data_IF_297265190813
#
_entry.id   IF_297265190813
#
_cell.length_a   1.000
_cell.length_b   1.000
_cell.length_c   1.000
_cell.angle_alpha   90.00
_cell.angle_beta   90.00
_cell.angle_gamma   90.00
#
_symmetry.space_group_name_H-M   'P 1'
#
loop_
_entity.id
_entity.type
_entity.pdbx_description
1 polymer ?
#
# COMPACT_ATOMS: atom_id res chain seq x y z
N UNK A 1 -23.99 -7.87 -8.40
CA UNK A 1 -24.31 -8.32 -7.11
C UNK A 1 -23.02 -8.22 -6.15
N UNK A 2 -22.99 -7.43 -5.25
CA UNK A 2 -22.02 -7.34 -4.46
C UNK A 2 -22.19 -8.35 -2.97
N UNK A 3 -21.34 -9.03 -3.05
CA UNK A 3 -21.79 -10.13 -1.98
C UNK A 3 -21.45 -9.23 -0.55
N UNK A 4 -22.27 -9.43 0.48
CA UNK A 4 -22.01 -8.81 1.69
C UNK A 4 -20.83 -8.92 2.53
N UNK A 5 -20.14 -8.17 3.20
CA UNK A 5 -19.21 -8.27 4.25
C UNK A 5 -19.16 -8.95 5.34
N UNK A 6 -19.30 -10.50 4.47
CA UNK A 6 -19.12 -11.78 5.15
C UNK A 6 -18.13 -12.06 6.41
N UNK A 7 -18.38 -12.13 7.15
CA UNK A 7 -17.12 -12.38 8.28
C UNK A 7 -16.80 -14.22 7.86
N UNK A 8 -15.57 -14.05 7.86
CA UNK A 8 -14.72 -15.19 7.15
C UNK A 8 -15.11 -16.01 8.24
N UNK A 9 -15.37 -17.27 8.35
CA UNK A 9 -15.95 -18.52 8.80
C UNK A 9 -14.55 -18.99 8.65
N UNK A 10 -13.76 -19.00 10.19
CA UNK A 10 -13.10 -19.71 10.36
C UNK A 10 -11.30 -19.35 9.76
N UNK A 11 -10.38 -18.37 9.90
CA UNK A 11 -9.57 -18.70 9.36
C UNK A 11 -8.38 -19.02 10.68
N UNK A 12 -8.59 -19.87 11.21
CA UNK A 12 -7.91 -20.79 12.49
C UNK A 12 -7.13 -21.79 12.09
N UNK A 13 -6.67 -21.73 10.60
CA UNK A 13 -5.31 -22.26 10.41
C UNK A 13 -4.50 -21.63 10.71
N UNK A 14 -3.32 -21.80 11.44
CA UNK A 14 -2.01 -20.83 11.89
C UNK A 14 -1.38 -20.47 10.36
N UNK A 15 -1.68 -18.75 10.53
CA UNK A 15 -0.97 -18.09 9.10
C UNK A 15 0.25 -17.75 9.12
N UNK A 16 1.22 -18.63 8.61
CA UNK A 16 2.40 -17.94 9.26
C UNK A 16 3.14 -16.75 9.28
N UNK A 17 2.36 -15.61 9.25
CA UNK A 17 2.56 -14.33 9.00
C UNK A 17 1.38 -13.54 9.56
N UNK A 18 1.91 -12.33 10.39
CA UNK A 18 0.54 -11.13 10.83
C UNK A 18 1.17 -10.00 10.27
N UNK A 19 -0.04 -8.87 10.04
CA UNK A 19 0.18 -7.76 9.53
C UNK A 19 0.94 -6.66 10.47
N UNK A 20 1.36 -7.40 11.64
CA UNK A 20 1.83 -6.72 12.75
C UNK A 20 3.10 -6.99 13.40
N UNK A 21 3.41 -7.90 12.01
CA UNK A 21 5.04 -8.31 11.75
C UNK A 21 5.74 -7.61 11.15
N UNK A 22 7.15 -7.58 11.28
CA UNK A 22 7.92 -6.84 10.20
C UNK A 22 7.88 -7.44 8.75
N UNK A 23 7.71 -6.48 7.79
CA UNK A 23 7.88 -7.15 6.51
C UNK A 23 8.80 -6.44 5.92
N UNK A 24 9.97 -7.98 4.85
CA UNK A 24 11.08 -7.69 5.08
C UNK A 24 10.93 -6.40 3.24
N UNK A 25 11.21 -5.59 3.24
CA UNK A 25 11.92 -5.02 1.94
C UNK A 25 13.09 -4.74 1.31
N UNK A 26 13.82 -5.74 1.86
CA UNK A 26 15.26 -5.64 1.04
C UNK A 26 16.31 -5.89 2.26
N UNK A 27 17.56 -4.74 1.19
CA UNK A 27 18.92 -5.07 1.96
C UNK A 27 19.13 -3.30 1.66
N UNK A 28 19.97 -3.16 2.67
CA UNK A 28 20.57 -2.13 3.11
C UNK A 28 21.96 -2.06 2.12
N UNK A 29 23.02 -0.81 2.45
CA UNK A 29 24.34 -0.87 1.80
C UNK A 29 25.23 -1.72 2.24
N UNK A 30 25.09 -2.07 3.58
CA UNK A 30 25.88 -3.28 4.05
C UNK A 30 25.66 -4.44 4.24
N UNK A 31 23.95 -4.34 3.43
CA UNK A 31 23.44 -6.13 3.47
C UNK A 31 22.78 -6.48 4.74
N UNK A 32 22.52 -5.68 5.57
CA UNK A 32 21.62 -5.87 6.45
C UNK A 32 19.94 -5.66 6.20
N UNK A 33 19.05 -6.47 6.72
CA UNK A 33 17.79 -6.61 5.77
C UNK A 33 16.91 -5.14 6.89
N UNK A 34 16.07 -4.80 5.45
CA UNK A 34 15.58 -3.61 5.62
C UNK A 34 14.09 -4.21 5.79
N UNK A 35 13.36 -4.19 7.16
CA UNK A 35 12.02 -4.70 7.35
C UNK A 35 11.26 -3.52 8.55
N UNK A 36 9.85 -3.61 7.60
CA UNK A 36 9.24 -2.19 7.88
C UNK A 36 7.66 -3.02 8.57
N UNK A 37 7.15 -2.88 9.74
CA UNK A 37 6.03 -2.91 10.21
C UNK A 37 4.73 -2.19 9.29
N UNK A 38 4.13 -2.33 8.69
CA UNK A 38 2.91 -1.75 8.54
C UNK A 38 1.98 -0.78 9.51
N UNK A 39 1.37 -1.91 10.21
CA UNK A 39 0.55 -1.63 11.50
C UNK A 39 0.89 -0.05 12.04
N UNK A 40 -0.51 0.55 11.86
CA UNK A 40 -0.06 1.83 11.96
C UNK A 40 0.29 3.05 11.14
N UNK A 41 0.82 2.78 9.91
CA UNK A 41 1.70 3.57 9.27
C UNK A 41 1.03 3.14 7.75
N UNK A 42 0.63 4.44 7.06
CA UNK A 42 0.92 4.41 5.57
C UNK A 42 1.83 4.48 4.99
N UNK A 43 2.07 4.14 4.01
CA UNK A 43 3.41 3.88 2.90
C UNK A 43 2.84 4.44 1.75
N UNK A 44 3.95 5.63 1.12
CA UNK A 44 4.08 6.38 -0.49
C UNK A 44 4.88 5.99 -1.31
N UNK A 45 4.93 5.43 -2.25
CA UNK A 45 5.85 4.77 -2.81
C UNK A 45 5.83 6.07 -4.30
N UNK A 46 6.80 6.71 -4.89
CA UNK A 46 7.24 7.04 -5.97
C UNK A 46 8.76 6.87 -6.77
N UNK A 47 8.43 6.82 -8.17
CA UNK A 47 9.66 6.53 -8.86
C UNK A 47 9.10 6.12 -10.33
N UNK A 48 9.77 6.75 -11.25
CA UNK A 48 9.84 6.33 -12.30
C UNK A 48 9.37 4.74 -13.22
N UNK A 49 8.79 4.67 -14.10
CA UNK A 49 8.54 3.48 -14.72
C UNK A 49 9.63 2.16 -14.73
N UNK A 50 9.90 1.27 -14.24
CA UNK A 50 10.82 0.20 -14.45
C UNK A 50 11.89 0.49 -13.26
N UNK A 51 11.72 1.22 -12.39
CA UNK A 51 12.50 1.97 -11.32
C UNK A 51 12.73 0.79 -9.90
N UNK A 52 11.46 -0.18 -10.09
CA UNK A 52 11.22 -1.22 -8.72
C UNK A 52 10.00 -1.18 -7.98
N UNK A 53 9.13 0.13 -8.19
CA UNK A 53 8.15 0.36 -7.21
C UNK A 53 7.12 -0.68 -7.15
N UNK A 54 6.74 -1.99 -7.96
CA UNK A 54 5.85 -3.10 -8.29
C UNK A 54 6.60 -3.99 -7.66
N UNK A 55 7.71 -4.07 -7.71
CA UNK A 55 8.79 -4.94 -6.68
C UNK A 55 8.14 -5.24 -5.29
N UNK A 56 8.48 -3.98 -5.04
CA UNK A 56 7.93 -3.84 -3.52
C UNK A 56 6.36 -3.77 -3.65
N UNK A 57 5.88 -3.15 -4.00
CA UNK A 57 4.25 -3.54 -3.93
C UNK A 57 4.08 -4.94 -3.82
N UNK A 58 4.78 -5.82 -4.53
CA UNK A 58 4.20 -7.13 -4.74
C UNK A 58 4.65 -8.15 -3.24
N UNK A 59 6.13 -7.42 -3.05
CA UNK A 59 6.59 -7.67 -1.75
C UNK A 59 5.42 -7.80 0.23
N UNK A 60 5.00 -6.52 -0.22
CA UNK A 60 3.84 -6.15 0.53
C UNK A 60 2.99 -7.00 0.16
N UNK A 61 2.11 -6.89 -0.65
CA UNK A 61 0.98 -7.87 -1.22
C UNK A 61 1.12 -9.17 -0.70
N UNK A 62 2.38 -9.95 -0.67
CA UNK A 62 2.97 -11.36 -0.77
C UNK A 62 2.66 -11.23 0.88
N UNK A 63 3.24 -10.81 1.39
CA UNK A 63 3.34 -10.61 2.75
C UNK A 63 1.57 -10.80 3.62
N UNK A 64 0.82 -9.81 3.29
CA UNK A 64 -0.41 -9.51 3.68
C UNK A 64 -0.95 -10.64 2.97
N UNK A 65 -1.12 -11.11 1.98
CA UNK A 65 -1.93 -12.13 1.32
C UNK A 65 -1.76 -13.13 2.31
N UNK A 66 -1.01 -13.75 2.75
CA UNK A 66 -0.32 -14.58 3.59
C UNK A 66 -0.59 -14.40 5.03
N UNK A 67 -1.32 -13.47 5.36
CA UNK A 67 -1.89 -13.17 6.76
C UNK A 67 -3.11 -13.74 7.37
N UNK A 68 -3.33 -14.13 7.79
CA UNK A 68 -4.77 -14.56 8.88
C UNK A 68 -5.96 -13.21 9.14
N UNK A 69 -4.77 -12.13 9.99
CA UNK A 69 -5.43 -11.03 10.36
C UNK A 69 -5.23 -9.67 9.30
N UNK A 70 -5.37 -9.90 8.41
CA UNK A 70 -5.44 -8.97 7.00
C UNK A 70 -6.27 -9.36 5.91
N UNK A 71 -6.92 -7.80 5.07
CA UNK A 71 -7.50 -8.29 4.01
C UNK A 71 -7.15 -7.62 2.74
N UNK A 72 -7.32 -7.71 1.68
CA UNK A 72 -6.31 -6.99 0.68
C UNK A 72 -7.35 -6.40 -0.27
N UNK A 73 -7.48 -5.21 -0.36
CA UNK A 73 -7.96 -4.19 -1.04
C UNK A 73 -7.12 -3.23 -2.83
N UNK A 74 -7.53 -3.91 -3.66
CA UNK A 74 -6.20 -3.73 -4.85
C UNK A 74 -7.37 -2.89 -5.70
N UNK A 75 -6.58 -1.87 -5.93
CA UNK A 75 -6.76 -0.67 -6.69
C UNK A 75 -5.74 -0.49 -7.72
N UNK A 76 -5.99 -1.22 -9.21
CA UNK A 76 -5.53 -1.16 -10.02
C UNK A 76 -5.98 -0.85 -11.35
N UNK A 77 -5.22 0.33 -11.48
CA UNK A 77 -5.81 1.47 -12.59
C UNK A 77 -5.56 0.74 -13.84
N UNK A 78 -3.98 0.23 -14.10
CA UNK A 78 -3.50 -0.17 -15.71
C UNK A 78 -3.74 -1.66 -15.64
N UNK A 79 -4.10 -2.46 -14.69
CA UNK A 79 -4.23 -4.00 -14.86
C UNK A 79 -2.90 -4.66 -15.35
N UNK A 80 -1.91 -4.33 -14.94
CA UNK A 80 -0.89 -4.68 -14.85
C UNK A 80 0.03 -5.37 -14.06
N UNK A 81 0.26 -4.62 -12.69
CA UNK A 81 1.19 -4.96 -11.69
C UNK A 81 0.45 -5.74 -11.05
N UNK A 82 -0.67 -5.46 -10.50
CA UNK A 82 -1.70 -6.34 -9.31
C UNK A 82 -2.54 -7.26 -9.75
N UNK A 83 -2.59 -7.57 -11.03
CA UNK A 83 -3.35 -8.47 -11.66
C UNK A 83 -3.13 -9.94 -11.24
N UNK A 84 -2.15 -10.60 -10.78
CA UNK A 84 -1.95 -11.59 -10.54
C UNK A 84 -2.22 -11.84 -9.27
N UNK A 85 -2.59 -11.05 -8.34
CA UNK A 85 -3.14 -11.18 -6.82
C UNK A 85 -5.05 -10.84 -6.73
N UNK A 86 -5.35 -10.95 -7.99
CA UNK A 86 -6.99 -10.40 -8.04
C UNK A 86 -7.80 -11.75 -7.33
N UNK A 87 -7.26 -13.26 -7.31
CA UNK A 87 -7.94 -14.32 -6.50
C UNK A 87 -7.33 -14.22 -5.13
N UNK A 88 -6.43 -13.49 -4.59
CA UNK A 88 -6.68 -13.33 -3.48
C UNK A 88 -6.70 -12.15 -3.04
N UNK A 89 -7.44 -11.24 -3.43
CA UNK A 89 -7.97 -9.78 -2.90
C UNK A 89 -9.09 -9.95 -2.70
N UNK A 90 -9.35 -9.11 -1.45
CA UNK A 90 -10.91 -9.31 -0.89
C UNK A 90 -12.19 -7.90 -1.76
N UNK A 91 -10.87 -7.49 -2.48
CA UNK A 91 -11.36 -6.18 -3.62
C UNK A 91 -10.76 -6.07 -4.24
N UNK A 92 -10.99 -6.05 -5.51
CA UNK A 92 -10.40 -5.44 -6.84
C UNK A 92 -10.59 -4.69 -7.32
N UNK A 93 -10.18 -3.38 -8.06
CA UNK A 93 -11.16 -2.22 -8.85
C UNK A 93 -9.92 -2.35 -9.43
N UNK A 94 -10.32 -2.38 -11.32
CA UNK A 94 -9.83 -2.42 -12.11
C UNK A 94 -9.82 -0.68 -12.66
N UNK A 95 -9.73 -0.37 -13.77
CA UNK A 95 -10.33 0.86 -14.54
C UNK A 95 -11.46 1.11 -14.49
N UNK A 96 -11.81 1.57 -13.17
CA UNK A 96 -13.04 2.18 -13.17
C UNK A 96 -13.38 2.79 -11.97
N UNK A 97 -13.44 4.30 -12.23
CA UNK A 97 -13.47 5.17 -11.27
C UNK A 97 -15.00 5.13 -10.28
N UNK A 98 -16.20 5.13 -11.12
CA UNK A 98 -17.02 4.80 -10.10
C UNK A 98 -17.18 3.70 -8.78
N UNK A 99 -16.66 2.73 -9.68
CA UNK A 99 -16.46 1.45 -8.73
C UNK A 99 -15.49 1.80 -7.90
N UNK A 100 -13.90 2.30 -7.91
CA UNK A 100 -13.62 3.08 -6.97
C UNK A 100 -13.78 4.05 -5.98
N UNK A 101 -14.68 4.78 -6.14
CA UNK A 101 -15.30 5.52 -5.57
C UNK A 101 -16.08 5.06 -4.62
N UNK A 102 -17.57 3.87 -5.02
CA UNK A 102 -17.89 3.13 -4.56
C UNK A 102 -17.06 2.21 -3.48
N UNK A 103 -16.19 1.59 -3.50
CA UNK A 103 -15.25 1.11 -2.47
C UNK A 103 -14.63 1.76 -1.63
N UNK A 104 -14.11 2.96 -2.08
CA UNK A 104 -13.67 4.02 -0.94
C UNK A 104 -14.67 4.55 0.10
N UNK A 105 -15.79 4.87 -0.09
CA UNK A 105 -16.89 5.03 0.29
C UNK A 105 -17.34 4.15 1.30
N UNK A 106 -17.17 2.31 0.89
CA UNK A 106 -17.70 1.64 1.70
C UNK A 106 -16.72 1.52 3.02
N UNK A 107 -15.07 1.72 2.44
CA UNK A 107 -14.02 1.44 3.45
C UNK A 107 -14.32 2.55 4.60
N UNK A 108 -14.56 3.90 3.90
CA UNK A 108 -14.66 5.41 4.74
C UNK A 108 -16.26 5.02 5.88
N UNK A 109 -16.81 4.01 5.41
CA UNK A 109 -17.72 3.67 6.30
C UNK A 109 -17.70 2.81 7.43
N UNK A 110 -16.60 1.52 7.24
CA UNK A 110 -15.87 0.39 8.00
C UNK A 110 -15.18 1.09 8.99
N UNK A 111 -14.33 2.49 8.37
CA UNK A 111 -13.33 3.03 9.52
C UNK A 111 -13.95 3.91 10.41
N UNK A 112 -15.41 4.39 9.79
CA UNK A 112 -16.36 5.08 10.84
C UNK A 112 -17.23 4.20 11.73
N UNK A 113 -17.42 3.54 11.17
CA UNK A 113 -17.95 2.19 12.22
C UNK A 113 -17.15 1.71 13.45
N UNK A 114 -15.89 1.19 13.16
CA UNK A 114 -14.73 1.17 13.88
C UNK A 114 -14.31 2.29 15.00
N UNK A 115 -14.02 3.32 14.36
CA UNK A 115 -14.01 4.49 15.57
C UNK A 115 -15.48 4.71 16.65
N UNK A 116 -16.59 4.44 15.95
CA UNK A 116 -17.58 4.45 17.16
C UNK A 116 -17.57 3.64 18.05
N UNK A 117 -16.91 2.22 17.30
CA UNK A 117 -16.53 0.81 18.47
C UNK A 117 -15.52 1.42 19.32
N UNK A 118 -14.33 2.04 18.88
CA UNK A 118 -13.33 2.77 19.67
C UNK A 118 -13.36 3.46 20.83
N UNK A 119 -14.42 4.24 20.52
CA UNK A 119 -15.45 5.35 21.48
C UNK A 119 -16.25 4.62 22.24
N UNK A 120 -16.48 3.42 21.79
CA UNK A 120 -17.20 3.07 23.27
C UNK A 120 -16.61 2.18 24.13
N UNK A 121 -15.70 1.86 23.77
CA UNK A 121 -14.59 1.14 24.77
C UNK A 121 -13.56 2.20 25.35
N UNK A 122 -13.78 3.35 25.14
CA UNK A 122 -13.12 4.24 25.60
C UNK A 122 -11.07 4.47 25.03
N UNK A 123 -10.85 3.43 23.47
CA UNK A 123 -9.63 3.27 23.23
C UNK A 123 -9.73 3.62 21.82
N UNK A 124 -8.30 4.38 21.46
CA UNK A 124 -7.25 5.49 20.63
C UNK A 124 -7.29 4.32 19.56
N UNK A 125 -6.61 3.45 19.36
CA UNK A 125 -6.73 2.69 18.20
C UNK A 125 -6.75 0.96 18.42
N UNK A 126 -7.04 0.29 17.33
CA UNK A 126 -7.38 -1.05 17.54
C UNK A 126 -6.23 -1.89 17.48
N UNK A 127 -6.22 -3.08 18.08
CA UNK A 127 -5.12 -3.94 18.55
C UNK A 127 -5.23 -5.19 18.46
N UNK A 128 -4.48 -6.01 17.78
CA UNK A 128 -4.57 -7.24 17.68
C UNK A 128 -5.10 -7.89 18.47
N UNK A 129 -5.48 -7.80 19.77
CA UNK A 129 -6.02 -8.28 20.58
C UNK A 129 -7.90 -8.38 19.99
N UNK A 130 -7.91 -7.20 19.45
CA UNK A 130 -9.78 -7.11 18.75
C UNK A 130 -10.47 -8.10 18.09
N UNK A 131 -9.05 -8.85 17.52
CA UNK A 131 -9.41 -9.74 16.40
C UNK A 131 -10.61 -9.04 15.38
N UNK A 132 -9.92 -8.51 15.36
CA UNK A 132 -10.83 -7.36 13.77
C UNK A 132 -9.26 -7.56 12.42
N UNK A 133 -9.76 -7.78 11.49
CA UNK A 133 -8.75 -7.83 10.13
C UNK A 133 -8.39 -6.18 10.17
N UNK A 134 -7.07 -6.23 9.64
CA UNK A 134 -6.76 -5.07 9.22
C UNK A 134 -7.39 -4.81 7.92
N UNK A 135 -7.26 -3.65 7.23
CA UNK A 135 -7.50 -3.81 6.06
C UNK A 135 -6.29 -2.97 5.48
N UNK A 136 -5.65 -3.97 4.20
CA UNK A 136 -4.50 -2.87 3.86
C UNK A 136 -5.19 -2.49 1.91
N UNK A 137 -5.53 -0.95 2.32
CA UNK A 137 -5.74 -0.75 0.82
C UNK A 137 -4.63 -0.43 -0.17
N UNK A 138 -4.50 -1.03 -0.71
CA UNK A 138 -3.33 -0.43 -2.33
C UNK A 138 -3.66 0.15 -3.07
N UNK A 139 -3.13 1.04 -3.12
CA UNK A 139 -3.34 1.96 -5.20
C UNK A 139 -2.43 1.93 -5.69
N UNK A 140 -2.17 1.05 -7.10
CA UNK A 140 -1.10 0.93 -7.60
C UNK A 140 -0.83 2.30 -8.39
N UNK A 141 -1.30 3.30 -8.60
CA UNK A 141 -0.86 4.70 -9.34
C UNK A 141 -2.05 5.71 -9.11
N UNK A 142 -1.87 6.26 -7.52
CA UNK A 142 -2.71 7.53 -7.74
C UNK A 142 -3.26 8.21 -8.70
N UNK A 143 -2.27 8.49 -9.58
CA UNK A 143 -3.07 9.55 -10.93
C UNK A 143 -3.35 8.87 -11.51
N UNK A 144 -3.79 7.79 -11.77
CA UNK A 144 -4.78 6.90 -12.32
C UNK A 144 -5.81 7.37 -12.00
N UNK A 145 -6.49 7.33 -10.73
CA UNK A 145 -7.91 8.00 -10.56
C UNK A 145 -7.63 9.33 -10.19
N UNK A 146 -7.05 10.11 -9.78
CA UNK A 146 -6.76 11.23 -9.31
C UNK A 146 -6.66 12.09 -10.35
N UNK A 147 -6.02 11.93 -11.46
CA UNK A 147 -5.88 12.94 -12.56
C UNK A 147 -6.29 12.83 -14.00
N UNK A 148 -6.51 10.86 -14.09
CA UNK A 148 -6.40 10.47 -15.49
C UNK A 148 -7.76 10.03 -16.27
N UNK A 149 -8.80 9.55 -15.23
CA UNK A 149 -10.19 8.83 -15.63
C UNK A 149 -11.05 9.24 -14.85
N UNK A 150 -12.40 9.34 -15.06
CA UNK A 150 -13.02 9.81 -14.74
C UNK A 150 -13.61 11.49 -14.92
N UNK A 151 -15.04 12.32 -14.35
CA UNK A 151 -14.79 13.46 -14.18
C UNK A 151 -13.93 14.13 -12.94
N UNK A 152 -13.97 15.44 -13.40
CA UNK A 152 -13.20 16.42 -12.08
C UNK A 152 -14.05 16.48 -11.17
N UNK A 153 -15.12 16.04 -10.65
CA UNK A 153 -15.59 15.91 -9.82
C UNK A 153 -15.60 14.62 -9.11
N UNK A 154 -15.40 13.37 -10.01
CA UNK A 154 -14.96 12.49 -9.92
C UNK A 154 -13.70 12.15 -9.05
N UNK A 155 -12.85 12.84 -9.77
CA UNK A 155 -11.35 12.95 -9.44
C UNK A 155 -11.06 13.52 -8.12
N UNK A 156 -11.82 14.99 -7.75
CA UNK A 156 -11.87 15.52 -6.47
C UNK A 156 -12.47 14.57 -5.44
N UNK A 157 -13.63 13.68 -5.59
CA UNK A 157 -13.91 13.02 -4.60
C UNK A 157 -13.07 12.05 -4.16
N UNK A 158 -12.15 11.36 -5.44
CA UNK A 158 -11.26 10.32 -4.94
C UNK A 158 -10.31 10.90 -4.10
N UNK A 159 -9.91 11.89 -4.38
CA UNK A 159 -9.09 12.50 -3.56
C UNK A 159 -9.12 12.89 -2.19
N UNK A 160 -10.27 13.08 -2.02
CA UNK A 160 -11.11 13.48 -0.48
C UNK A 160 -11.10 12.50 0.22
N UNK A 161 -11.51 11.46 -0.52
CA UNK A 161 -11.56 9.85 0.32
C UNK A 161 -10.19 9.11 0.36
N UNK A 162 -9.50 9.69 -0.48
CA UNK A 162 -7.73 8.67 -0.04
C UNK A 162 -7.34 9.99 1.40
N UNK A 163 -7.70 11.26 1.53
CA UNK A 163 -7.07 11.97 2.23
C UNK A 163 -7.24 11.66 3.44
N UNK A 164 -8.73 11.75 3.45
CA UNK A 164 -9.74 11.33 5.07
C UNK A 164 -8.74 9.63 5.44
N UNK A 165 -9.05 8.71 4.73
CA UNK A 165 -8.48 7.59 4.97
C UNK A 165 -6.71 7.43 5.10
N UNK A 166 -6.33 7.87 4.20
CA UNK A 166 -4.59 8.00 5.17
C UNK A 166 -4.82 9.34 5.93
N UNK A 167 -5.36 10.02 6.17
CA UNK A 167 -5.13 10.33 7.72
C UNK A 167 -6.40 9.86 9.23
N UNK A 168 -7.15 8.88 9.12
CA UNK A 168 -7.66 8.76 9.93
C UNK A 168 -7.60 7.30 9.98
N UNK A 169 -7.19 6.28 8.68
CA UNK A 169 -7.73 4.99 8.75
C UNK A 169 -6.51 4.36 9.47
N UNK A 170 -5.26 4.72 9.70
CA UNK A 170 -4.66 4.10 10.62
C UNK A 170 -4.65 3.31 12.17
N UNK A 171 -5.46 4.74 12.72
CA UNK A 171 -6.22 3.97 14.39
C UNK A 171 -7.34 2.97 13.99
N UNK A 172 -7.63 2.85 13.55
CA UNK A 172 -8.85 2.17 12.84
C UNK A 172 -8.67 0.72 12.10
N UNK A 173 -7.36 0.39 11.87
CA UNK A 173 -7.09 -0.96 11.29
C UNK A 173 -7.07 -0.90 10.06
N UNK A 174 -7.20 0.49 9.19
CA UNK A 174 -7.49 0.58 7.74
C UNK A 174 -6.14 1.25 7.14
N UNK A 175 -4.90 0.48 6.44
CA UNK A 175 -3.22 0.88 5.93
C UNK A 175 -3.43 1.11 4.51
N UNK A 176 -2.92 2.74 4.35
CA UNK A 176 -3.45 2.59 2.77
C UNK A 176 -1.63 2.76 2.33
N UNK A 177 -1.50 2.22 1.35
CA UNK A 177 -0.16 2.07 0.46
C UNK A 177 -0.75 3.11 -0.53
N UNK A 178 -0.24 3.44 -1.11
CA UNK A 178 -0.54 4.31 -2.09
C UNK A 178 1.20 4.55 -3.00
N UNK A 179 0.50 4.45 -4.49
CA UNK A 179 2.20 4.63 -5.21
C UNK A 179 1.74 5.21 -6.65
N UNK A 180 2.72 5.74 -6.93
CA UNK A 180 2.61 6.60 -7.96
C UNK A 180 3.85 6.60 -9.45
N UNK A 181 3.65 6.82 -10.55
CA UNK A 181 5.20 6.86 -11.26
C UNK A 181 5.37 8.40 -11.74
N UNK A 182 4.28 9.28 -11.79
CA UNK A 182 4.35 10.31 -11.96
C UNK A 182 4.39 11.21 -10.35
N UNK A 183 5.66 11.68 -9.92
CA UNK A 183 5.62 12.28 -8.57
C UNK A 183 5.19 13.48 -9.14
N UNK A 184 4.51 14.57 -8.92
CA UNK A 184 4.26 15.71 -9.37
C UNK A 184 2.89 16.23 -8.02
N UNK A 185 3.10 17.40 -8.29
CA UNK A 185 2.44 18.04 -6.53
C UNK A 185 1.13 17.96 -7.07
N UNK A 186 0.36 18.13 -8.56
CA UNK A 186 -1.00 17.86 -7.98
C UNK A 186 -1.91 16.63 -8.49
N UNK A 187 -0.60 15.77 -8.32
CA UNK A 187 -1.13 14.31 -8.07
C UNK A 187 -1.31 13.94 -6.31
N UNK A 188 0.24 14.50 -5.80
CA UNK A 188 0.85 14.14 -4.14
C UNK A 188 0.85 15.70 -3.83
N UNK A 189 -0.43 16.14 -3.28
CA UNK A 189 0.40 17.97 -2.65
C UNK A 189 0.74 16.79 -1.20
N UNK A 190 1.32 17.89 -0.84
CA UNK A 190 1.91 18.27 0.68
C UNK A 190 1.33 17.79 1.46
N UNK A 191 0.13 18.24 1.74
CA UNK A 191 -1.11 17.93 2.58
C UNK A 191 -1.50 16.85 2.28
N UNK A 192 -1.33 16.24 1.73
CA UNK A 192 -1.21 14.91 1.33
C UNK A 192 -0.09 13.51 1.50
N UNK A 193 1.09 14.20 1.07
CA UNK A 193 2.35 13.29 1.70
C UNK A 193 2.67 13.60 2.78
N UNK A 194 2.72 14.49 3.48
CA UNK A 194 3.18 14.40 5.08
C UNK A 194 2.30 13.74 5.87
N UNK A 195 1.02 13.11 5.71
CA UNK A 195 0.32 12.01 6.15
C UNK A 195 0.94 11.06 5.94
N UNK A 196 1.52 10.45 5.17
CA UNK A 196 2.18 9.02 4.82
C UNK A 196 3.58 9.07 5.84
N UNK A 197 3.35 7.55 6.95
CA UNK A 197 4.76 7.92 7.62
C UNK A 197 6.10 6.75 7.47
N UNK A 198 5.82 6.23 5.95
CA UNK A 198 6.70 6.27 5.30
C UNK A 198 6.80 6.54 3.82
N UNK A 199 7.60 7.09 2.96
CA UNK A 199 7.67 7.14 2.40
C UNK A 199 9.39 6.65 1.32
N UNK A 200 8.59 6.11 0.37
CA UNK A 200 9.78 5.42 -0.78
C UNK A 200 9.82 6.37 -1.96
N UNK A 201 11.14 6.31 -1.71
CA UNK A 201 11.43 6.82 -3.41
C UNK A 201 12.31 5.99 -4.66
N UNK A 202 11.87 5.64 -5.24
CA UNK A 202 12.91 5.04 -6.32
C UNK A 202 13.19 6.02 -7.09
N UNK A 203 13.87 5.65 -8.44
CA UNK A 203 14.66 6.00 -9.29
C UNK A 203 13.59 7.35 -9.92
N UNK A 204 13.94 8.45 -9.54
CA UNK A 204 13.33 9.43 -10.25
C UNK A 204 13.98 10.38 -11.43
N UNK A 205 13.22 11.24 -12.73
CA UNK A 205 13.99 12.14 -13.23
C UNK A 205 14.49 13.48 -13.00
N UNK A 206 14.09 14.30 -11.98
CA UNK A 206 14.68 15.26 -10.97
C UNK A 206 14.71 14.90 -9.87
N UNK A 207 15.30 16.11 -9.08
CA UNK A 207 15.31 16.36 -7.32
C UNK A 207 14.25 16.67 -7.31
N UNK A 208 13.08 17.40 -7.83
CA UNK A 208 12.20 18.07 -7.69
C UNK A 208 11.07 16.88 -7.53
N UNK A 209 11.21 15.61 -8.11
CA UNK A 209 10.47 14.59 -8.19
C UNK A 209 10.65 13.90 -6.85
N UNK A 210 12.05 13.90 -6.59
CA UNK A 210 12.51 12.46 -5.27
C UNK A 210 11.76 13.60 -4.19
N UNK A 211 11.78 14.86 -3.90
CA UNK A 211 11.42 15.72 -3.19
C UNK A 211 9.73 16.03 -2.60
N UNK A 212 9.18 15.36 -3.82
CA UNK A 212 8.27 15.12 -3.89
C UNK A 212 7.54 13.96 -3.28
N UNK A 213 8.17 12.95 -3.23
CA UNK A 213 8.49 11.89 -2.23
C UNK A 213 9.07 11.92 -0.86
N UNK A 214 9.97 12.28 -1.11
CA UNK A 214 10.62 12.55 0.16
C UNK A 214 10.71 13.38 1.40
N UNK A 215 9.99 14.37 0.92
CA UNK A 215 9.44 15.57 1.02
C UNK A 215 10.77 16.66 0.73
N UNK A 216 10.36 17.83 0.88
CA UNK A 216 11.42 19.33 0.48
C UNK A 216 13.19 19.11 0.78
N UNK A 217 13.57 19.13 0.60
CA UNK A 217 15.42 19.43 1.00
C UNK A 217 15.91 18.31 1.09
N UNK A 218 15.76 17.10 1.16
CA UNK A 218 16.20 16.03 0.85
C UNK A 218 17.21 15.62 -0.22
N UNK A 219 16.95 16.35 -1.35
CA UNK A 219 17.62 16.37 -2.53
C UNK A 219 18.89 17.27 -2.22
N UNK A 220 18.70 18.45 -1.40
CA UNK A 220 19.94 19.13 -1.45
C UNK A 220 20.59 18.47 -0.20
N UNK A 221 20.58 17.71 0.77
CA UNK A 221 20.96 16.81 1.75
C UNK A 221 21.86 15.39 1.18
N UNK A 222 21.85 15.40 -0.26
CA UNK A 222 22.47 14.64 -0.36
C UNK A 222 21.15 13.26 -0.70
N UNK A 223 20.18 13.13 -0.30
CA UNK A 223 19.29 11.76 -0.37
C UNK A 223 18.35 12.36 -1.41
N UNK A 224 18.63 11.99 -3.18
CA UNK A 224 18.08 12.38 -4.65
C UNK A 224 17.68 10.83 -4.97
N UNK A 225 16.78 10.70 -5.15
CA UNK A 225 16.45 9.42 -6.06
C UNK A 225 16.86 9.58 -7.07
N UNK A 226 16.95 10.93 -7.98
CA UNK A 226 17.41 11.19 -9.50
C UNK A 226 18.99 10.64 -9.26
N UNK A 227 19.52 10.51 -8.54
CA UNK A 227 21.10 10.07 -8.68
C UNK A 227 21.43 8.10 -7.80
N UNK A 228 20.01 7.74 -8.69
CA UNK A 228 19.88 6.29 -8.75
C UNK A 228 20.05 5.69 -10.09
N UNK A 229 21.01 5.39 -10.39
CA UNK A 229 21.23 4.58 -11.64
C UNK A 229 20.57 4.01 -12.41
N UNK A 230 20.06 4.17 -13.95
CA UNK A 230 19.02 3.07 -14.47
C UNK A 230 19.21 1.89 -14.28
N UNK A 231 20.58 1.18 -14.01
CA UNK A 231 21.03 -0.39 -14.21
C UNK A 231 20.59 -0.38 -12.59
N UNK A 232 20.44 0.12 -11.47
CA UNK A 232 20.21 0.34 -10.21
C UNK A 232 19.16 -0.48 -9.68
N UNK A 233 18.26 -1.41 -10.64
CA UNK A 233 16.47 -0.98 -10.54
C UNK A 233 16.53 -2.30 -9.47
N UNK A 234 15.23 -1.48 -8.15
CA UNK A 234 14.93 -1.62 -7.15
C UNK A 234 16.04 -1.08 -5.84
N UNK A 235 16.63 -0.27 -6.42
CA UNK A 235 17.30 0.63 -5.16
C UNK A 235 16.47 1.89 -5.18
N UNK A 236 16.57 2.34 -3.94
CA UNK A 236 15.17 3.09 -3.48
C UNK A 236 15.92 4.27 -2.33
N UNK A 237 15.03 4.76 -2.04
CA UNK A 237 15.38 5.73 -0.57
C UNK A 237 14.03 5.48 0.17
N UNK A 238 14.14 4.72 1.32
CA UNK A 238 13.38 4.75 2.17
C UNK A 238 12.99 5.64 3.70
N UNK A 239 12.09 6.82 3.77
CA UNK A 239 11.97 7.54 4.24
C UNK A 239 11.04 7.14 5.76
N UNK A 240 11.34 6.98 6.99
CA UNK A 240 10.37 6.78 7.81
C UNK A 240 9.97 8.36 8.25
N UNK A 241 8.55 8.65 9.00
CA UNK A 241 8.27 9.50 9.83
C UNK A 241 9.54 10.22 11.17
N UNK A 242 10.05 11.29 10.83
CA UNK A 242 10.71 11.71 11.93
C UNK A 242 12.74 11.45 11.73
N UNK A 243 12.82 10.60 10.63
CA UNK A 243 14.18 9.75 10.41
C UNK A 243 15.03 10.79 9.58
N UNK A 244 15.99 10.48 8.88
CA UNK A 244 16.61 10.26 7.72
C UNK A 244 16.62 9.15 7.09
N UNK A 245 16.16 9.78 5.53
CA UNK A 245 16.37 8.85 4.05
C UNK A 245 17.34 7.79 4.05
N UNK A 246 16.94 6.54 3.82
CA UNK A 246 17.94 5.33 3.94
C UNK A 246 17.99 4.32 2.88
N UNK A 247 18.93 4.43 2.57
CA UNK A 247 19.21 3.76 0.91
C UNK A 247 18.80 1.89 1.24
N UNK A 248 17.91 1.19 0.07
CA UNK A 248 18.19 -0.13 0.07
C UNK A 248 18.00 -0.84 -0.97
N UNK A 249 18.18 -2.22 -1.30
CA UNK A 249 18.03 -2.56 -2.51
C UNK A 249 16.64 -3.74 -2.37
N UNK A 250 15.63 -3.13 -3.10
CA UNK A 250 14.17 -3.65 -2.39
C UNK A 250 14.57 -5.34 -3.01
N UNK A 251 13.59 -6.28 -2.00
CA UNK A 251 13.42 -7.48 -2.25
C UNK A 251 12.47 -7.75 -3.94
N UNK A 252 13.07 -8.90 -4.71
CA UNK A 252 12.21 -9.48 -5.70
C UNK A 252 11.15 -10.56 -5.81
N UNK A 253 10.50 -10.56 -5.98
CA UNK A 253 9.54 -12.18 -6.37
C UNK A 253 9.89 -11.90 -7.58
N UNK A 254 9.61 -13.22 -8.31
CA UNK A 254 9.60 -13.68 -9.67
C UNK A 254 8.10 -14.14 -9.67
N UNK A 255 7.48 -13.86 -11.13
CA UNK A 255 5.85 -14.25 -10.89
C UNK A 255 5.66 -15.82 -10.92
N UNK A 256 6.23 -16.94 -10.75
CA UNK A 256 6.29 -18.10 -10.35
C UNK A 256 7.02 -17.92 -9.14
N UNK A 257 7.47 -17.45 -7.76
CA UNK A 257 7.26 -16.89 -6.51
C UNK A 257 5.70 -16.12 -6.41
N UNK A 258 5.45 -15.41 -7.11
CA UNK A 258 3.98 -14.53 -6.92
C UNK A 258 3.13 -15.66 -6.80
N UNK A 259 2.98 -16.72 -8.09
CA UNK A 259 2.06 -17.42 -7.98
C UNK A 259 1.70 -18.88 -7.13
N UNK A 260 3.33 -18.82 -6.83
CA UNK A 260 3.38 -19.77 -5.38
C UNK A 260 2.87 -19.08 -4.17
N UNK A 261 2.83 -18.25 -3.51
CA UNK A 261 2.50 -17.35 -2.32
C UNK A 261 0.68 -17.42 -2.39
N UNK A 262 0.06 -17.05 -4.03
CA UNK A 262 -1.17 -16.71 -4.08
C UNK A 262 -1.96 -18.64 -4.36
N UNK A 263 -1.29 -19.43 -4.46
CA UNK A 263 -1.70 -20.74 -4.44
C UNK A 263 -1.88 -20.84 -2.95
N UNK A 264 -0.51 -20.56 -2.10
CA UNK A 264 -0.36 -20.99 -0.72
C UNK A 264 -1.30 -20.09 -0.16
N UNK A 265 -1.99 -18.72 0.21
CA UNK A 265 -2.34 -17.90 0.32
C UNK A 265 -4.08 -18.72 0.10
N UNK A 266 -4.60 -19.13 -1.22
CA UNK A 266 -5.84 -19.71 -1.39
C UNK A 266 -6.31 -20.74 -0.36
N UNK A 267 -4.97 -21.82 -0.53
CA UNK A 267 -5.32 -23.17 0.55
C UNK A 267 -5.29 -22.69 1.60
N UNK A 268 -4.98 -21.46 1.70
CA UNK A 268 -4.95 -20.67 3.28
C UNK A 268 -6.33 -20.64 4.32
N UNK A 269 -7.19 -20.36 2.79
CA UNK A 269 -8.65 -19.85 2.68
C UNK A 269 -9.64 -20.78 2.54
N UNK A 270 -8.85 -22.21 2.41
CA UNK A 270 -9.82 -23.24 2.19
C UNK A 270 -9.96 -23.43 0.35
N UNK A 271 -9.92 -22.34 -0.34
CA UNK A 271 -9.99 -22.24 -1.70
C UNK A 271 -9.09 -23.35 -2.51
N UNK A 272 -9.52 -24.67 -3.32
CA UNK A 272 -8.38 -25.48 -3.93
C UNK A 272 -8.40 -24.86 -5.21
N UNK A 273 -6.94 -24.17 -5.41
CA UNK A 273 -6.42 -23.52 -6.36
C UNK A 273 -6.69 -24.37 -7.79
N UNK A 274 -6.84 -25.43 -7.79
CA UNK A 274 -7.07 -26.32 -9.02
C UNK A 274 -8.37 -26.90 -9.26
N UNK A 275 -9.64 -26.40 -9.52
CA UNK A 275 -10.68 -26.38 -9.06
C UNK A 275 -11.00 -25.50 -9.68
#
# INVERSE_FOLDING_TARGET
MTRPFRRRRNRRACAPLSIYDPIHFGIDENGLPVEVTLMYRNLLDGGEPGSGKSSLLNTIIAHVALCSDARLWLFDGKTVELGLWEDVADVFVGNNIGHALDKLRELQAEMDMRYRQLHAVKRRKIVRADGLDVIVCVIDELAFYSVTIGTKEEQEEFRTLVRDLVARGRAAGIIVIAATQRPSADIIPTSLRDLFGFRVAFRCTTDSSSDIILAVGWAKEGYSARNIRPEDIGVGFILAEGGIPRRFKAAYLTDAQIEAVIATALRMRGIDPAA
#
